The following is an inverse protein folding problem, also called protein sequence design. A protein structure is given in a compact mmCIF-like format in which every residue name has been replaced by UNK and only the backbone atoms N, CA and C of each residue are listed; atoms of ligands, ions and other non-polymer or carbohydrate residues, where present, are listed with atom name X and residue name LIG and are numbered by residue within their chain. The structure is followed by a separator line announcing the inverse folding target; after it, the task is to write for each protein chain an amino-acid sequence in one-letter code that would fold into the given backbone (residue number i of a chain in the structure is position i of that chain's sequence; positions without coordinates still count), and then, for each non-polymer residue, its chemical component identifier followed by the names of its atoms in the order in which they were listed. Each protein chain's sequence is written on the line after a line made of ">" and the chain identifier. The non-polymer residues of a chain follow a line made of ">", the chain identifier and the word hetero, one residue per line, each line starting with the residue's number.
data_IF_141082071224
#
_entry.id   IF_141082071224
#
_cell.length_a   1.000
_cell.length_b   1.000
_cell.length_c   1.000
_cell.angle_alpha   90.00
_cell.angle_beta   90.00
_cell.angle_gamma   90.00
#
_symmetry.space_group_name_H-M   'P 1'
#
loop_
_entity.id
_entity.type
_entity.pdbx_description
1 polymer ?
#
# COMPACT_ATOMS: atom_id res chain seq x y z
N UNK A 1 -29.20 15.02 10.87
CA UNK A 1 -28.68 14.95 12.13
C UNK A 1 -27.14 14.90 11.94
N UNK A 2 -26.97 15.96 12.26
CA UNK A 2 -25.18 16.14 11.18
C UNK A 2 -24.25 15.16 12.62
N UNK A 3 -23.65 13.70 11.95
CA UNK A 3 -23.13 13.21 12.42
C UNK A 3 -21.53 13.57 12.63
N UNK A 4 -21.23 14.41 13.69
CA UNK A 4 -19.96 14.53 14.02
C UNK A 4 -18.75 13.42 14.83
N UNK A 5 -17.93 12.87 13.30
CA UNK A 5 -17.06 11.95 13.53
C UNK A 5 -16.19 12.61 14.38
N UNK A 6 -15.71 11.97 15.28
CA UNK A 6 -14.58 12.44 16.48
C UNK A 6 -13.09 11.59 15.90
N UNK A 7 -12.33 12.34 15.30
CA UNK A 7 -10.83 12.04 14.86
C UNK A 7 -9.58 11.96 15.92
N UNK A 8 -8.86 11.11 15.64
CA UNK A 8 -7.07 11.23 16.32
C UNK A 8 -6.96 12.46 16.06
N UNK A 9 -6.57 12.97 17.47
CA UNK A 9 -5.41 14.22 17.17
C UNK A 9 -3.91 13.92 16.37
N UNK A 10 -3.43 14.71 15.71
CA UNK A 10 -2.13 15.22 14.71
C UNK A 10 -0.86 14.59 15.71
N UNK A 11 -0.89 14.66 17.15
CA UNK A 11 -0.15 14.26 17.91
C UNK A 11 0.47 12.60 18.00
N UNK A 12 -1.17 12.13 18.59
CA UNK A 12 -1.38 10.63 18.34
C UNK A 12 -1.44 10.13 16.48
N UNK A 13 -1.22 10.81 15.56
CA UNK A 13 -1.31 10.23 14.07
C UNK A 13 0.44 9.92 14.43
N UNK A 14 0.95 11.21 14.62
CA UNK A 14 2.65 11.11 14.48
C UNK A 14 3.09 9.46 15.32
N UNK A 15 2.40 9.83 16.16
CA UNK A 15 2.54 8.38 17.09
C UNK A 15 2.84 6.78 17.05
N UNK A 16 1.91 6.89 15.97
CA UNK A 16 1.28 5.61 15.10
C UNK A 16 2.13 5.72 14.14
N UNK A 17 2.55 7.14 12.99
CA UNK A 17 3.64 6.83 12.12
C UNK A 17 4.81 6.57 12.21
N UNK A 18 5.27 6.78 13.10
CA UNK A 18 6.87 6.89 13.42
C UNK A 18 6.89 5.64 14.57
N UNK A 19 5.65 4.65 14.69
CA UNK A 19 5.93 2.95 15.15
C UNK A 19 5.95 2.62 13.87
N UNK A 20 5.51 2.51 12.80
CA UNK A 20 5.53 2.20 11.42
C UNK A 20 6.56 1.69 11.36
N UNK A 21 7.44 0.02 11.14
CA UNK A 21 8.34 -0.09 10.02
C UNK A 21 7.55 0.08 8.71
N UNK A 22 8.36 0.27 7.87
CA UNK A 22 7.93 -0.20 6.17
C UNK A 22 7.04 -1.34 5.84
N UNK A 23 7.96 -2.65 6.72
CA UNK A 23 6.78 -3.67 5.77
C UNK A 23 5.45 -3.59 6.45
N UNK A 24 4.82 -3.24 8.05
CA UNK A 24 4.27 -2.67 8.18
C UNK A 24 3.15 -1.53 7.55
N UNK A 25 3.44 -1.06 6.93
CA UNK A 25 3.37 -0.10 5.60
C UNK A 25 2.79 -0.98 4.49
N UNK A 26 3.38 -1.95 3.89
CA UNK A 26 3.25 -2.39 3.19
C UNK A 26 2.60 -3.68 2.78
N UNK A 27 2.93 -4.52 4.17
CA UNK A 27 2.24 -5.86 4.37
C UNK A 27 0.54 -5.86 3.97
N UNK A 28 -0.05 -4.53 4.47
CA UNK A 28 -1.46 -4.62 4.72
C UNK A 28 -2.20 -4.46 2.59
N UNK A 29 -1.32 -3.46 2.09
CA UNK A 29 -1.58 -3.33 1.23
C UNK A 29 -1.39 -4.61 -0.20
N UNK A 30 0.24 -5.09 0.22
CA UNK A 30 0.40 -5.72 -0.79
C UNK A 30 -0.95 -7.30 -0.08
N UNK A 31 -1.43 -7.63 1.30
CA UNK A 31 -1.93 -9.00 1.35
C UNK A 31 -3.67 -8.43 0.57
N UNK A 32 -3.61 -7.44 0.16
CA UNK A 32 -5.52 -7.17 -0.28
C UNK A 32 -4.96 -6.65 -1.75
N UNK A 33 -4.37 -6.39 -2.55
CA UNK A 33 -3.84 -6.37 -3.82
C UNK A 33 -4.16 -7.59 -4.64
N UNK A 34 -4.30 -7.44 -5.52
CA UNK A 34 -4.37 -8.91 -6.89
C UNK A 34 -4.22 -7.97 -8.09
N UNK A 35 -3.06 -8.40 -8.89
CA UNK A 35 -3.30 -7.87 -10.14
C UNK A 35 -3.75 -7.46 -10.99
N UNK A 36 -4.01 -6.37 -11.76
CA UNK A 36 -4.97 -6.76 -12.93
C UNK A 36 -6.57 -6.76 -12.27
N UNK A 37 -6.84 -7.37 -10.92
CA UNK A 37 -8.50 -7.10 -10.41
C UNK A 37 -8.12 -6.23 -9.60
N UNK A 38 -7.32 -5.81 -8.71
CA UNK A 38 -7.71 -4.96 -7.18
C UNK A 38 -6.44 -4.30 -6.89
N UNK A 39 -6.57 -2.95 -6.66
CA UNK A 39 -5.74 -2.31 -5.73
C UNK A 39 -5.23 -2.14 -4.38
N UNK A 40 -4.46 -2.64 -3.70
CA UNK A 40 -4.68 -2.72 -2.66
C UNK A 40 -3.76 -1.30 -1.70
N UNK A 41 -4.25 -1.39 -0.59
CA UNK A 41 -4.13 0.21 0.38
C UNK A 41 -3.89 -0.19 1.70
N UNK A 42 -2.83 0.60 2.25
CA UNK A 42 -2.77 0.50 3.76
C UNK A 42 -3.20 1.98 3.66
N UNK A 43 -4.21 1.65 4.92
CA UNK A 43 -4.81 3.14 5.17
C UNK A 43 -4.56 3.34 6.83
N UNK A 44 -5.10 4.52 7.27
CA UNK A 44 -5.05 4.76 8.77
C UNK A 44 -6.34 5.15 8.97
N UNK A 45 -7.36 4.34 9.76
CA UNK A 45 -8.39 5.22 10.18
C UNK A 45 -8.32 6.34 11.30
N UNK A 46 -9.18 7.41 10.65
CA UNK A 46 -8.78 8.57 11.99
C UNK A 46 -9.68 8.22 12.96
N UNK A 47 -10.59 7.52 13.10
CA UNK A 47 -11.47 7.45 14.00
C UNK A 47 -10.39 6.78 15.49
N UNK A 48 -9.46 5.92 15.39
CA UNK A 48 -9.24 5.04 16.20
C UNK A 48 -7.40 4.79 16.21
N UNK A 49 -7.37 4.88 14.87
CA UNK A 49 -5.20 5.60 14.71
C UNK A 49 -4.84 3.90 13.90
N UNK A 50 -6.20 3.16 14.24
CA UNK A 50 -5.54 1.54 13.26
C UNK A 50 -4.91 1.54 11.91
N UNK A 51 -4.18 0.83 11.92
CA UNK A 51 -3.87 0.64 10.56
C UNK A 51 -4.01 -0.79 9.79
N UNK A 52 -4.23 -0.57 8.64
CA UNK A 52 -4.89 -1.89 8.38
C UNK A 52 -4.76 -1.69 6.35
N UNK A 53 -5.19 -2.58 6.00
CA UNK A 53 -5.64 -3.13 4.36
C UNK A 53 -6.70 -2.77 3.74
N UNK A 54 -6.43 -2.29 2.59
CA UNK A 54 -7.97 -1.87 2.18
C UNK A 54 -7.86 -2.44 0.40
N UNK A 55 -8.61 -3.52 0.54
CA UNK A 55 -8.74 -4.03 -1.46
C UNK A 55 -9.84 -3.15 -1.91
N UNK A 56 -9.44 -2.25 -3.10
CA UNK A 56 -10.26 -1.67 -4.06
C UNK A 56 -10.48 -2.70 -5.27
N UNK A 57 -11.69 -3.08 -5.69
CA UNK A 57 -11.75 -3.45 -7.43
C UNK A 57 -11.77 -2.55 -8.09
N UNK A 58 -11.04 -3.23 -9.59
CA UNK A 58 -11.36 -2.52 -10.50
C UNK A 58 -12.65 -1.07 -10.93
N UNK A 59 -13.90 -1.64 -10.38
CA UNK A 59 -15.05 -1.27 -10.98
C UNK A 59 -16.28 -0.65 -9.58
N UNK A 60 -15.03 -0.48 -8.62
CA UNK A 60 -16.03 -0.27 -7.14
C UNK A 60 -15.58 1.15 -7.22
N UNK A 61 -16.71 2.15 -6.84
CA UNK A 61 -16.68 3.32 -6.40
C UNK A 61 -16.33 3.58 -4.57
N UNK A 62 -15.27 3.84 -3.90
CA UNK A 62 -15.62 3.77 -2.75
C UNK A 62 -16.46 4.54 -2.04
N UNK A 63 -17.90 4.45 -1.44
CA UNK A 63 -18.58 5.44 -0.97
C UNK A 63 -18.23 5.24 0.36
N UNK A 64 -16.79 5.64 0.73
CA UNK A 64 -16.44 5.80 2.21
C UNK A 64 -17.28 6.35 3.33
N UNK A 65 -17.92 5.03 4.25
CA UNK A 65 -18.57 5.52 5.55
C UNK A 65 -18.05 5.56 6.30
N UNK A 66 -16.40 5.34 6.06
CA UNK A 66 -14.98 5.38 7.41
C UNK A 66 -14.05 7.02 6.61
N UNK A 67 -13.59 7.37 7.65
CA UNK A 67 -13.01 8.72 7.59
C UNK A 67 -11.38 8.17 7.82
N UNK A 68 -10.27 8.05 6.77
CA UNK A 68 -9.18 7.34 6.65
C UNK A 68 -8.25 7.98 6.08
N UNK A 69 -6.81 8.07 5.88
CA UNK A 69 -5.84 8.56 5.19
C UNK A 69 -4.83 7.13 4.53
N UNK A 70 -4.07 7.36 3.01
CA UNK A 70 -3.75 6.36 2.64
C UNK A 70 -2.02 6.52 2.96
N UNK A 71 -1.26 5.38 3.26
CA UNK A 71 0.13 5.66 3.98
C UNK A 71 0.81 4.98 2.29
N UNK A 72 -0.03 3.79 2.01
CA UNK A 72 0.27 3.63 0.70
C UNK A 72 -0.29 2.76 -0.35
N UNK A 73 -0.30 2.96 -1.62
CA UNK A 73 -0.96 2.04 -2.56
C UNK A 73 -0.65 1.12 -3.60
N UNK A 74 -0.34 -0.16 -4.02
CA UNK A 74 0.07 -0.98 -5.04
C UNK A 74 -0.92 -0.77 -6.01
N UNK A 75 -1.43 -0.45 -7.02
CA UNK A 75 -2.39 -0.45 -7.71
C UNK A 75 -2.55 -1.97 -8.79
N UNK A 76 -3.64 -2.22 -9.37
CA UNK A 76 -3.94 -3.12 -10.07
C UNK A 76 -2.75 -3.41 -11.05
N UNK A 77 -3.04 -2.60 -11.89
CA UNK A 77 -1.90 -2.66 -13.20
C UNK A 77 -0.35 -2.42 -12.91
N UNK A 78 0.18 -2.38 -11.56
CA UNK A 78 1.51 -2.01 -11.47
C UNK A 78 1.58 -3.80 -11.07
N UNK A 79 3.56 -4.07 -11.87
CA UNK A 79 4.02 -5.51 -11.26
C UNK A 79 5.21 -4.85 -10.57
N UNK A 80 5.31 -4.27 -9.21
CA UNK A 80 6.50 -3.90 -8.64
C UNK A 80 7.65 -4.36 -8.23
N UNK A 81 7.46 -5.79 -8.57
CA UNK A 81 8.81 -6.58 -8.51
C UNK A 81 9.00 -7.69 -9.72
N UNK A 82 10.19 -7.20 -10.17
CA UNK A 82 10.60 -8.59 -11.60
C UNK A 82 11.00 -9.82 -11.31
N UNK A 83 11.30 -10.52 -12.18
CA UNK A 83 12.32 -11.74 -11.86
C UNK A 83 13.85 -11.39 -11.78
N UNK A 84 14.20 -10.69 -11.51
CA UNK A 84 15.59 -10.32 -11.78
C UNK A 84 15.93 -9.55 -10.45
N UNK A 85 14.81 -8.84 -10.29
CA UNK A 85 14.75 -8.07 -8.79
C UNK A 85 14.09 -9.14 -7.50
N UNK A 86 13.27 -10.21 -7.67
CA UNK A 86 13.26 -10.98 -6.86
C UNK A 86 14.33 -11.83 -6.39
N UNK A 87 15.22 -12.58 -7.32
CA UNK A 87 16.30 -13.40 -7.36
C UNK A 87 17.69 -12.68 -7.03
N UNK A 88 18.44 -13.24 -6.54
CA UNK A 88 19.96 -12.87 -6.06
C UNK A 88 20.40 -13.21 -7.91
N UNK A 89 21.29 -12.63 -8.17
CA UNK A 89 22.32 -12.75 -9.40
C UNK A 89 22.50 -14.24 -10.09
N UNK A 90 22.50 -15.11 -9.30
CA UNK A 90 22.73 -16.86 -9.54
C UNK A 90 21.59 -17.63 -9.48
N UNK A 91 20.22 -17.55 -8.16
CA UNK A 91 18.81 -17.90 -8.07
C UNK A 91 18.61 -17.09 -9.56
N UNK A 92 18.20 -16.06 -9.87
CA UNK A 92 17.86 -15.60 -11.18
C UNK A 92 18.51 -16.41 -12.29
N UNK A 93 19.76 -16.77 -12.68
CA UNK A 93 20.44 -17.71 -13.79
C UNK A 93 20.08 -18.99 -13.37
N UNK A 94 19.47 -19.84 -12.29
CA UNK A 94 19.09 -21.02 -12.13
C UNK A 94 17.45 -20.98 -12.56
N UNK A 95 17.05 -20.02 -12.50
CA UNK A 95 15.34 -19.68 -12.68
C UNK A 95 15.47 -19.30 -14.19
N UNK A 96 16.61 -18.92 -14.95
CA UNK A 96 16.51 -18.90 -16.27
C UNK A 96 16.75 -20.50 -16.81
N UNK A 97 17.29 -21.14 -16.19
CA UNK A 97 17.64 -22.36 -16.49
C UNK A 97 16.18 -23.33 -16.69
N UNK A 98 15.78 -23.32 -15.49
CA UNK A 98 14.61 -23.90 -14.89
C UNK A 98 13.79 -23.37 -16.01
N UNK A 99 13.44 -21.98 -16.09
CA UNK A 99 12.23 -21.49 -16.85
C UNK A 99 12.25 -22.20 -18.61
N UNK A 100 13.53 -22.46 -19.17
CA UNK A 100 14.01 -22.51 -20.52
C UNK A 100 14.25 -24.21 -20.74
N UNK A 101 13.77 -25.08 -19.47
CA UNK A 101 13.86 -26.55 -19.59
C UNK A 101 12.36 -26.98 -20.46
N UNK A 102 11.29 -26.37 -20.06
CA UNK A 102 10.19 -26.31 -20.47
C UNK A 102 9.72 -25.20 -21.55
N UNK A 103 9.21 -26.61 -22.69
CA UNK A 103 9.04 -25.70 -24.02
C UNK A 103 7.58 -25.38 -24.17
N UNK A 104 6.76 -24.86 -22.98
CA UNK A 104 4.84 -24.96 -22.39
C UNK A 104 4.76 -23.53 -22.65
N UNK A 105 4.23 -23.22 -23.78
CA UNK A 105 3.19 -21.78 -23.95
C UNK A 105 2.18 -21.90 -22.99
N UNK A 106 2.98 -20.75 -22.03
CA UNK A 106 1.81 -20.13 -21.15
C UNK A 106 1.64 -21.05 -19.54
N UNK A 107 2.71 -21.25 -18.71
CA UNK A 107 2.64 -21.61 -17.15
C UNK A 107 2.06 -20.51 -16.50
N UNK A 108 1.37 -20.23 -15.90
CA UNK A 108 0.91 -18.61 -15.28
C UNK A 108 1.87 -18.26 -13.80
N UNK A 109 2.58 -19.35 -13.26
CA UNK A 109 3.08 -19.33 -12.02
C UNK A 109 4.80 -20.25 -12.08
N UNK A 110 5.28 -19.96 -13.26
CA UNK A 110 6.44 -20.72 -13.33
C UNK A 110 7.44 -20.20 -11.99
N UNK A 111 7.46 -18.92 -11.40
CA UNK A 111 7.99 -18.36 -10.37
C UNK A 111 8.11 -18.76 -9.09
N UNK A 112 6.23 -18.90 -8.83
CA UNK A 112 6.00 -19.59 -7.79
C UNK A 112 6.50 -21.30 -7.68
N UNK A 113 6.47 -22.19 -8.67
CA UNK A 113 7.45 -23.20 -8.80
C UNK A 113 8.47 -23.63 -8.36
N UNK A 114 9.03 -22.29 -8.76
CA UNK A 114 10.72 -22.09 -8.99
C UNK A 114 10.62 -22.27 -6.87
N UNK A 115 10.08 -21.07 -6.73
CA UNK A 115 10.29 -20.76 -5.40
C UNK A 115 9.65 -21.75 -4.36
N UNK A 116 9.24 -22.25 -5.12
CA UNK A 116 8.38 -23.62 -4.13
C UNK A 116 9.73 -25.04 -3.91
N UNK A 117 10.51 -25.46 -5.39
CA UNK A 117 11.71 -26.33 -5.43
C UNK A 117 13.02 -25.82 -4.48
N UNK A 118 12.94 -24.16 -4.57
CA UNK A 118 13.98 -23.71 -3.53
C UNK A 118 13.67 -23.27 -2.09
N UNK A 119 12.24 -23.51 -1.92
CA UNK A 119 12.39 -23.14 -0.49
C UNK A 119 12.43 -21.74 -0.24
N UNK A 120 11.98 -21.29 -1.35
CA UNK A 120 11.82 -19.55 -0.86
C UNK A 120 10.77 -19.14 -0.98
N UNK A 121 10.20 -18.52 0.44
CA UNK A 121 9.00 -17.77 0.80
C UNK A 121 9.07 -16.66 -0.46
N UNK A 122 8.36 -16.78 -1.04
CA UNK A 122 7.80 -15.53 -2.58
C UNK A 122 6.93 -14.42 -1.86
N UNK A 123 6.21 -14.91 -1.10
CA UNK A 123 5.20 -13.67 -0.20
C UNK A 123 5.88 -12.89 0.53
N UNK A 124 6.93 -13.46 1.39
CA UNK A 124 7.73 -12.57 2.44
C UNK A 124 8.67 -11.87 1.83
N UNK A 125 9.74 -12.67 0.93
CA UNK A 125 10.47 -12.09 -0.21
C UNK A 125 10.04 -10.93 -1.16
N UNK A 126 8.68 -10.87 -1.10
CA UNK A 126 8.09 -9.69 -2.22
C UNK A 126 7.82 -9.16 -1.42
N UNK A 127 7.09 -9.02 0.26
CA UNK A 127 6.67 -8.13 1.22
C UNK A 127 8.19 -7.62 1.37
N UNK A 128 9.27 -8.04 1.78
CA UNK A 128 10.82 -7.47 2.06
C UNK A 128 11.51 -6.68 1.29
N UNK A 129 11.05 -6.50 -0.42
CA UNK A 129 11.77 -5.62 -1.43
C UNK A 129 10.83 -4.68 -1.90
N UNK A 130 9.42 -5.13 -1.36
CA UNK A 130 8.75 -3.66 -1.47
C UNK A 130 8.74 -2.72 -0.16
N UNK A 131 9.46 -3.04 0.85
CA UNK A 131 9.81 -2.64 2.02
C UNK A 131 10.93 -1.87 2.15
N UNK A 132 11.88 -2.55 1.28
CA UNK A 132 12.90 -1.93 0.87
C UNK A 132 13.23 -0.97 0.20
N UNK A 133 12.46 -0.95 -0.83
CA UNK A 133 12.06 -0.07 -2.26
C UNK A 133 10.89 1.22 -1.81
N UNK A 134 10.56 1.04 -0.98
CA UNK A 134 9.27 2.20 0.21
C UNK A 134 10.08 2.81 0.61
N UNK A 135 11.52 2.27 1.51
CA UNK A 135 12.39 2.70 2.47
C UNK A 135 13.15 3.85 1.65
N UNK A 136 13.69 3.16 0.65
CA UNK A 136 14.92 3.53 -0.25
C UNK A 136 14.04 5.15 -0.95
N UNK A 137 13.06 4.73 -1.84
CA UNK A 137 12.28 5.84 -2.53
C UNK A 137 11.50 6.80 -2.12
N UNK A 138 10.52 6.31 -1.63
CA UNK A 138 9.47 7.25 -0.86
C UNK A 138 9.76 7.42 1.10
N UNK A 139 10.69 6.97 1.77
CA UNK A 139 10.48 6.96 3.25
C UNK A 139 11.87 7.85 3.22
N UNK A 140 12.88 7.58 2.21
CA UNK A 140 14.46 7.88 2.55
C UNK A 140 14.38 9.11 3.09
N UNK A 141 13.43 9.80 3.53
CA UNK A 141 13.59 11.34 4.17
C UNK A 141 12.17 11.24 5.03
N UNK A 142 12.21 10.31 6.25
CA UNK A 142 11.17 10.30 6.94
C UNK A 142 10.20 11.46 7.30
N UNK A 143 11.03 12.58 7.55
CA UNK A 143 10.18 14.04 7.52
C UNK A 143 9.61 14.20 6.63
N UNK A 144 9.79 14.30 5.80
CA UNK A 144 9.17 14.70 4.23
C UNK A 144 8.13 14.24 4.06
N UNK A 145 8.17 12.46 4.28
CA UNK A 145 7.41 11.47 4.06
C UNK A 145 5.73 11.84 5.04
N UNK A 146 6.35 12.18 6.19
CA UNK A 146 5.66 12.45 7.69
C UNK A 146 4.59 13.45 7.24
N UNK A 147 5.30 14.81 6.55
CA UNK A 147 4.55 15.65 5.85
C UNK A 147 3.72 15.56 5.07
N UNK A 148 3.97 14.83 3.94
CA UNK A 148 2.86 14.92 3.31
C UNK A 148 1.48 13.79 3.83
N UNK A 149 2.26 13.15 4.50
CA UNK A 149 1.12 11.84 5.23
C UNK A 149 0.17 13.33 6.07
N UNK A 150 0.52 14.09 7.05
CA UNK A 150 -0.23 14.75 7.71
C UNK A 150 -0.41 15.89 6.84
N UNK A 151 -0.42 16.07 5.63
CA UNK A 151 -1.10 17.15 4.63
C UNK A 151 -2.24 16.32 4.03
N UNK A 152 -2.41 15.00 3.72
CA UNK A 152 -3.40 14.00 3.84
C UNK A 152 -4.68 14.25 4.69
N UNK A 153 -3.91 14.10 5.91
CA UNK A 153 -4.22 14.11 7.53
C UNK A 153 -5.36 15.81 7.13
N UNK A 154 -4.98 16.32 7.17
CA UNK A 154 -5.24 17.47 7.30
C UNK A 154 -6.14 17.74 6.28
N UNK A 155 -6.43 17.56 5.00
CA UNK A 155 -6.99 17.85 3.72
C UNK A 155 -8.82 16.95 4.31
N UNK A 156 -8.13 15.44 4.84
CA UNK A 156 -9.10 14.45 4.87
C UNK A 156 -10.40 15.11 6.22
N UNK A 157 -9.89 16.19 7.19
CA UNK A 157 -10.45 16.66 8.32
C UNK A 157 -10.82 17.82 8.26
N UNK A 158 -10.49 18.62 6.73
CA UNK A 158 -10.61 19.84 6.00
C UNK A 158 -12.22 19.64 5.23
N UNK A 159 -11.97 18.73 4.09
CA UNK A 159 -12.50 18.45 2.96
C UNK A 159 -14.42 17.50 3.80
N UNK A 160 -13.99 17.15 4.84
CA UNK A 160 -15.55 16.56 5.65
C UNK A 160 -15.57 17.83 7.14
N UNK A 161 -14.71 18.91 7.29
CA UNK A 161 -15.79 19.75 8.36
C UNK A 161 -15.37 21.32 7.43
N UNK A 162 -16.36 21.17 6.32
CA UNK A 162 -16.82 22.81 5.93
C UNK A 162 -18.20 23.02 5.85
N UNK A 163 -19.15 22.72 7.19
CA UNK A 163 -20.57 23.12 7.27
C UNK A 163 -20.62 24.78 7.03
N UNK A 164 -19.64 25.09 6.71
CA UNK A 164 -19.78 26.59 6.01
C UNK A 164 -19.27 26.90 4.37
N UNK A 165 -19.32 26.41 3.70
CA UNK A 165 -19.98 27.03 2.26
C UNK A 165 -20.92 27.88 3.28
N UNK A 166 -20.44 29.40 3.47
CA UNK A 166 -21.11 30.11 3.99
C UNK A 166 -21.17 30.89 2.61
N UNK A 167 -22.98 30.87 2.13
CA UNK A 167 -23.42 31.98 1.34
C UNK A 167 -23.52 33.26 2.50
N UNK A 168 -22.57 34.01 1.48
CA UNK A 168 -22.57 35.39 1.74
C UNK A 168 -22.83 35.85 0.32
N UNK A 169 -24.36 35.76 0.42
CA UNK A 169 -25.03 36.60 -0.38
C UNK A 169 -24.98 37.91 0.52
N UNK A 170 -24.07 39.35 0.40
CA UNK A 170 -24.71 40.38 0.23
C UNK A 170 -23.23 41.24 -0.12
N UNK A 171 -22.97 41.94 -0.84
CA UNK A 171 -24.28 42.67 -1.84
C UNK A 171 -24.60 42.53 -3.15
#
# INVERSE_FOLDING_TARGET
>A
MEEFVEVIGVEHLKTVLSGLSPEEIIKPAYDNWMPGIKTGHTIVNLENGNVYGLGVDFNELHLATEIYIELFTLKFDEYPINEEELFSPHEYEEFLEFSSDDPCEYIPDIITDFCEMKGIDEHERKIGLLAYNFEKNERANYNMWESKVLNKYYDAIYEDHNPFKFSQSTL
#
